data_IF_454100371908
#
_entry.id   IF_454100371908
#
_cell.length_a   1.000
_cell.length_b   1.000
_cell.length_c   1.000
_cell.angle_alpha   90.00
_cell.angle_beta   90.00
_cell.angle_gamma   90.00
#
_symmetry.space_group_name_H-M   'P 1'
#
loop_
_entity.id
_entity.type
_entity.pdbx_description
1 polymer ?
#
# COMPACT_ATOMS: atom_id res chain seq x y z
N UNK A 1 -3.93 -24.21 -30.80
CA UNK A 1 -3.87 -24.30 -29.31
C UNK A 1 -2.62 -23.64 -28.48
N UNK A 2 -1.30 -23.51 -29.24
CA UNK A 2 -0.57 -22.90 -28.96
C UNK A 2 -0.47 -21.43 -28.42
N UNK A 3 -0.92 -20.99 -29.04
CA UNK A 3 -1.29 -19.62 -28.95
C UNK A 3 -2.75 -19.28 -27.74
N UNK A 4 -3.35 -20.25 -27.55
CA UNK A 4 -4.18 -20.10 -26.89
C UNK A 4 -3.71 -20.06 -24.85
N UNK A 5 -2.68 -21.45 -24.94
CA UNK A 5 -2.29 -21.36 -23.94
C UNK A 5 -1.03 -20.56 -24.10
N UNK A 6 -0.39 -19.48 -24.66
CA UNK A 6 0.47 -18.51 -24.06
C UNK A 6 -0.51 -17.19 -24.12
N UNK A 7 -1.34 -17.21 -24.23
CA UNK A 7 -2.85 -16.00 -24.29
C UNK A 7 -3.27 -16.17 -22.63
N UNK A 8 -3.41 -17.01 -22.34
CA UNK A 8 -4.05 -17.61 -20.77
C UNK A 8 -2.94 -17.50 -19.97
N UNK A 9 -1.33 -18.05 -20.30
CA UNK A 9 -0.77 -17.60 -19.50
C UNK A 9 -0.02 -16.10 -19.30
N UNK A 10 -0.03 -15.22 -20.53
CA UNK A 10 -0.14 -14.05 -19.69
C UNK A 10 -1.38 -13.42 -19.26
N UNK A 11 -2.28 -13.78 -19.28
CA UNK A 11 -3.55 -13.41 -18.52
C UNK A 11 -3.31 -13.92 -16.90
N UNK A 12 -2.78 -14.57 -16.41
CA UNK A 12 -2.26 -15.49 -15.06
C UNK A 12 -1.45 -14.59 -14.79
N UNK A 13 -0.40 -14.20 -15.64
CA UNK A 13 1.21 -13.41 -14.82
C UNK A 13 0.32 -12.26 -15.12
N UNK A 14 -0.69 -11.41 -15.69
CA UNK A 14 -1.02 -9.87 -15.52
C UNK A 14 -1.89 -9.93 -14.38
N UNK A 15 -2.75 -11.42 -14.02
CA UNK A 15 -3.49 -11.00 -12.60
C UNK A 15 -2.23 -11.17 -11.04
N UNK A 16 -1.37 -12.17 -11.15
CA UNK A 16 -0.44 -11.98 -10.51
C UNK A 16 0.51 -11.33 -10.29
N UNK A 17 0.61 -10.31 -11.38
CA UNK A 17 1.04 -9.14 -11.29
C UNK A 17 0.55 -8.03 -10.77
N UNK A 18 -1.05 -7.72 -11.24
CA UNK A 18 -1.99 -6.82 -10.56
C UNK A 18 -2.12 -6.72 -8.54
N UNK A 19 -1.97 -8.43 -8.49
CA UNK A 19 -1.96 -9.13 -7.15
C UNK A 19 -0.67 -8.44 -5.94
N UNK A 20 -0.12 -8.22 -7.05
CA UNK A 20 1.25 -8.20 -5.93
C UNK A 20 1.49 -6.75 -6.16
N UNK A 21 0.68 -5.84 -7.19
CA UNK A 21 0.92 -4.21 -7.34
C UNK A 21 -0.35 -3.74 -5.90
N UNK A 22 -1.76 -4.88 -6.21
CA UNK A 22 -2.24 -4.23 -5.23
C UNK A 22 -1.48 -4.18 -3.15
N UNK A 23 -1.00 -5.32 -3.42
CA UNK A 23 -0.45 -5.66 -1.85
C UNK A 23 1.04 -4.39 -1.71
N UNK A 24 1.28 -4.03 -2.70
CA UNK A 24 2.38 -3.26 -2.28
C UNK A 24 1.87 -1.93 -1.80
N UNK A 25 0.71 -1.42 -2.75
CA UNK A 25 -0.05 -0.01 -2.58
C UNK A 25 0.24 -0.18 -1.08
N UNK A 26 -0.06 -0.54 -0.35
CA UNK A 26 -0.49 -0.64 1.26
C UNK A 26 0.56 0.12 1.70
N UNK A 27 1.88 -0.17 1.47
CA UNK A 27 2.80 0.33 1.99
C UNK A 27 3.47 0.82 0.81
N UNK A 28 2.64 1.76 0.31
CA UNK A 28 2.95 3.46 -0.97
C UNK A 28 3.74 2.87 -2.30
N UNK A 29 4.22 1.52 -2.17
CA UNK A 29 5.06 1.02 -3.62
C UNK A 29 3.89 0.52 -4.31
N UNK A 30 4.82 0.55 -5.85
CA UNK A 30 4.21 -0.53 -6.59
C UNK A 30 3.30 0.93 -8.07
N UNK A 31 2.55 0.49 -8.75
CA UNK A 31 2.30 1.57 -9.88
C UNK A 31 0.76 2.05 -9.91
N UNK A 32 0.40 1.63 -8.54
CA UNK A 32 -1.24 1.68 -7.98
C UNK A 32 -2.33 2.20 -9.08
N UNK A 33 -2.63 0.93 -9.44
CA UNK A 33 -3.40 0.85 -10.57
C UNK A 33 -5.03 0.87 -10.20
N UNK A 34 -4.54 0.33 -8.50
CA UNK A 34 -6.27 0.70 -7.87
C UNK A 34 -6.43 1.49 -6.62
N UNK A 35 -5.42 2.66 -7.29
CA UNK A 35 -5.49 3.93 -6.12
C UNK A 35 -5.91 3.61 -4.73
N UNK A 36 -4.73 2.20 -3.99
CA UNK A 36 -4.96 2.73 -2.60
C UNK A 36 -4.58 3.21 -1.70
N UNK A 37 -3.84 4.05 -2.48
CA UNK A 37 -2.46 4.91 -1.63
C UNK A 37 -3.03 5.61 -0.06
N UNK A 38 -2.48 4.54 0.87
CA UNK A 38 -2.42 5.27 1.92
C UNK A 38 -1.18 5.38 2.13
N UNK A 39 -0.46 6.44 1.81
CA UNK A 39 0.98 6.50 1.80
C UNK A 39 1.40 6.75 2.92
N UNK A 40 2.07 6.07 3.67
CA UNK A 40 3.12 6.35 4.46
C UNK A 40 4.46 6.72 4.25
N UNK A 41 5.05 7.33 3.92
CA UNK A 41 6.36 7.91 3.34
C UNK A 41 7.02 8.16 4.86
N UNK A 42 7.25 6.84 5.46
CA UNK A 42 8.52 7.10 6.68
C UNK A 42 10.00 7.96 6.33
N UNK A 43 9.28 8.93 6.48
CA UNK A 43 10.82 10.35 6.45
C UNK A 43 10.70 10.56 8.23
N UNK A 44 12.19 9.99 8.45
CA UNK A 44 12.51 10.47 10.06
C UNK A 44 13.52 11.91 9.95
N UNK A 45 13.57 12.70 8.66
CA UNK A 45 14.14 13.96 8.94
C UNK A 45 12.96 14.72 9.15
N UNK A 46 13.34 15.24 10.06
CA UNK A 46 12.53 16.08 10.91
C UNK A 46 12.22 17.74 9.70
N UNK A 47 11.23 17.91 9.54
CA UNK A 47 10.52 19.04 8.72
C UNK A 47 10.89 19.98 9.81
N UNK A 48 10.83 21.10 9.42
CA UNK A 48 10.56 22.22 10.06
C UNK A 48 9.44 22.80 11.11
N UNK A 49 8.46 22.06 10.80
CA UNK A 49 6.86 22.16 11.40
C UNK A 49 6.53 21.05 11.72
N UNK A 50 6.66 21.12 13.15
CA UNK A 50 5.77 19.88 13.54
C UNK A 50 4.57 19.40 13.73
N UNK A 51 4.05 19.28 12.40
CA UNK A 51 2.47 18.65 12.42
C UNK A 51 2.13 18.81 10.70
N UNK A 52 1.65 17.77 10.39
CA UNK A 52 0.81 16.99 9.18
C UNK A 52 1.37 17.76 7.29
N UNK A 53 1.73 16.75 6.66
CA UNK A 53 1.11 17.10 5.22
C UNK A 53 -0.14 16.35 4.71
N UNK A 54 -1.35 16.83 4.19
CA UNK A 54 -2.12 16.53 3.58
C UNK A 54 -2.07 16.80 1.80
N UNK A 55 -1.15 16.44 0.95
CA UNK A 55 -1.11 16.47 -0.23
C UNK A 55 -2.33 15.90 -1.43
N UNK A 56 -3.87 16.78 -1.43
CA UNK A 56 -3.93 16.54 -2.48
C UNK A 56 -3.25 16.31 -3.70
N UNK A 57 -3.50 15.23 -4.62
CA UNK A 57 -2.53 14.65 -5.65
C UNK A 57 -1.10 13.67 -4.93
N UNK A 58 -1.06 13.41 -3.35
CA UNK A 58 0.15 12.60 -3.41
C UNK A 58 0.47 12.56 -1.51
N UNK A 59 0.11 11.54 -1.37
CA UNK A 59 0.77 10.94 -0.22
C UNK A 59 0.27 11.41 1.20
N UNK A 60 -0.40 10.71 2.11
CA UNK A 60 -1.24 11.01 3.19
C UNK A 60 -0.41 10.59 4.25
N UNK A 61 0.11 11.37 5.63
CA UNK A 61 0.89 10.77 6.35
C UNK A 61 0.22 11.07 7.55
N UNK A 62 -1.02 10.21 7.55
CA UNK A 62 -1.92 10.75 9.08
C UNK A 62 -2.06 10.33 10.26
N UNK A 63 -0.06 9.68 11.04
CA UNK A 63 -0.01 9.85 12.02
C UNK A 63 1.67 9.21 11.64
N UNK A 64 2.73 10.48 12.14
CA UNK A 64 4.12 10.01 12.10
C UNK A 64 4.45 10.09 13.91
N UNK A 65 5.84 9.58 13.84
CA UNK A 65 6.58 9.83 15.06
C UNK A 65 6.50 11.06 15.19
N UNK A 66 6.32 11.60 17.10
CA UNK A 66 5.90 12.71 17.37
C UNK A 66 4.52 13.32 17.61
N UNK A 67 3.85 12.65 16.78
CA UNK A 67 2.31 12.90 16.66
C UNK A 67 2.01 13.16 18.33
N UNK A 68 1.32 14.18 18.33
CA UNK A 68 0.69 14.59 19.97
C UNK A 68 -0.68 13.72 19.34
N UNK A 69 -1.25 12.86 19.97
CA UNK A 69 -2.75 12.41 20.40
C UNK A 69 -3.40 12.93 21.32
N UNK A 70 -3.87 13.68 21.44
CA UNK A 70 -4.14 15.10 22.95
C UNK A 70 -3.07 15.39 23.54
N UNK A 71 -3.40 15.78 24.51
CA UNK A 71 -2.25 16.53 25.32
C UNK A 71 -1.49 15.72 26.16
N UNK A 72 -1.39 14.46 26.14
CA UNK A 72 -1.19 13.56 26.90
C UNK A 72 -0.15 12.05 26.34
N UNK A 73 -0.58 11.65 24.99
CA UNK A 73 0.01 10.81 24.10
C UNK A 73 0.86 11.06 23.24
N UNK A 74 2.41 10.74 22.99
CA UNK A 74 2.80 11.21 22.07
C UNK A 74 3.68 10.23 21.14
N UNK A 75 3.19 10.08 19.65
CA UNK A 75 3.44 8.79 19.34
C UNK A 75 4.98 8.80 18.92
N UNK A 76 5.58 7.15 19.58
CA UNK A 76 7.06 7.11 19.43
C UNK A 76 6.89 6.16 17.97
N UNK A 77 6.34 5.25 17.70
CA UNK A 77 5.83 4.77 16.17
C UNK A 77 4.64 4.32 16.04
N UNK A 78 4.25 3.71 14.59
CA UNK A 78 3.01 3.03 14.34
C UNK A 78 3.47 1.65 13.86
N UNK A 79 2.67 0.70 14.81
CA UNK A 79 3.18 -0.81 14.46
C UNK A 79 2.22 -1.45 13.25
N UNK A 80 1.38 -1.44 13.45
CA UNK A 80 0.20 -2.07 12.34
C UNK A 80 -0.71 -0.92 12.15
N UNK A 81 -1.77 -0.91 11.08
CA UNK A 81 -2.95 -0.29 10.83
C UNK A 81 -3.76 -0.97 9.93
N UNK A 82 -5.17 -1.08 9.72
CA UNK A 82 -6.22 -1.52 9.40
C UNK A 82 -7.30 -0.28 8.86
N UNK A 83 -8.35 -0.48 8.11
CA UNK A 83 -8.96 0.27 7.64
C UNK A 83 -10.51 -0.05 7.03
N UNK A 84 -11.08 0.74 7.17
CA UNK A 84 -12.90 0.56 6.68
C UNK A 84 -13.78 1.66 6.09
N UNK A 85 -14.75 1.49 6.15
CA UNK A 85 -15.61 2.13 5.63
C UNK A 85 -15.66 3.82 6.95
N UNK A 86 -15.30 3.50 7.82
CA UNK A 86 -15.77 4.44 9.27
C UNK A 86 -14.31 4.72 9.49
N UNK A 87 -13.27 4.54 8.67
CA UNK A 87 -11.92 5.59 9.10
C UNK A 87 -10.72 4.16 9.05
N UNK A 88 -9.41 4.91 9.40
CA UNK A 88 -8.31 3.94 9.69
C UNK A 88 -8.18 3.76 10.96
N UNK A 89 -7.60 2.50 11.33
CA UNK A 89 -7.05 2.29 12.52
C UNK A 89 -5.67 2.08 12.82
N UNK A 90 -4.88 2.11 14.02
CA UNK A 90 -3.54 2.09 13.77
C UNK A 90 -3.56 1.47 15.34
N UNK A 91 -2.75 0.91 15.47
CA UNK A 91 -1.74 0.06 16.69
C UNK A 91 -0.33 1.10 16.42
N UNK A 92 -0.51 2.02 17.63
CA UNK A 92 0.76 2.40 18.04
C UNK A 92 1.72 2.41 19.19
N UNK A 93 2.66 2.70 19.52
CA UNK A 93 3.80 2.77 20.54
C UNK A 93 4.01 4.22 20.66
N UNK A 94 3.66 4.67 22.09
CA UNK A 94 3.90 5.25 22.83
C UNK A 94 5.28 5.74 23.16
N UNK A 95 5.71 7.31 23.43
CA UNK A 95 7.15 6.98 24.52
C UNK A 95 7.61 6.78 25.62
N UNK A 96 6.26 5.94 26.15
CA UNK A 96 6.62 4.88 27.50
C UNK A 96 6.60 3.69 26.87
N UNK A 97 6.21 2.94 25.96
CA UNK A 97 6.15 1.49 25.07
C UNK A 97 5.34 1.28 25.56
N UNK A 98 4.26 2.07 25.68
CA UNK A 98 2.73 1.31 25.68
C UNK A 98 1.82 1.50 24.68
N UNK A 99 1.42 -0.01 24.21
CA UNK A 99 0.74 0.23 22.97
C UNK A 99 -0.99 0.51 23.26
N UNK A 100 -1.22 1.35 22.16
CA UNK A 100 -2.37 2.10 22.16
C UNK A 100 -3.02 1.93 20.54
N UNK A 101 -4.76 2.03 20.93
CA UNK A 101 -5.09 1.47 19.73
C UNK A 101 -5.80 2.70 19.38
N UNK A 102 -5.60 3.61 18.04
CA UNK A 102 -6.12 5.01 18.01
C UNK A 102 -6.91 4.69 16.41
N UNK A 103 -8.62 5.20 16.60
CA UNK A 103 -8.62 5.52 15.12
C UNK A 103 -8.55 7.18 14.60
N UNK A 104 -8.50 7.32 13.55
CA UNK A 104 -8.76 8.31 12.73
C UNK A 104 -9.66 8.51 11.76
N UNK A 105 -9.73 10.23 12.04
CA UNK A 105 -11.13 10.21 11.38
C UNK A 105 -11.21 11.60 11.09
N UNK A 106 -11.48 11.95 10.00
CA UNK A 106 -11.78 13.56 8.94
C UNK A 106 -13.07 14.33 10.05
N UNK A 107 -12.93 15.54 10.62
CA UNK A 107 -13.78 16.67 11.40
C UNK A 107 -14.40 17.27 9.65
N UNK A 108 -15.25 16.56 9.66
CA UNK A 108 -16.36 17.17 8.67
C UNK A 108 -16.89 18.19 9.22
N UNK A 109 -16.41 18.81 10.60
CA UNK A 109 -17.49 20.27 11.31
C UNK A 109 -16.56 21.45 11.19
N UNK A 110 -14.91 21.51 10.56
CA UNK A 110 -13.77 22.26 10.69
C UNK A 110 -13.85 22.48 8.97
N UNK A 111 -13.58 24.02 9.01
CA UNK A 111 -12.73 24.84 7.91
C UNK A 111 -11.88 23.97 7.28
N UNK A 112 -11.65 23.87 5.80
CA UNK A 112 -10.79 23.23 4.49
C UNK A 112 -9.11 23.56 5.39
N UNK A 113 -8.31 22.51 5.55
CA UNK A 113 -7.16 22.42 6.43
C UNK A 113 -6.84 22.14 7.81
N UNK A 114 -7.59 21.69 9.01
CA UNK A 114 -7.39 21.51 10.07
C UNK A 114 -8.83 20.13 10.15
N UNK A 115 -8.65 19.22 9.52
CA UNK A 115 -9.21 17.89 9.83
C UNK A 115 -9.11 16.78 10.45
N UNK A 116 -8.03 16.43 11.02
CA UNK A 116 -8.05 15.31 11.50
C UNK A 116 -7.89 15.43 12.67
N UNK A 117 -8.54 14.44 13.91
CA UNK A 117 -8.62 13.83 14.50
C UNK A 117 -8.56 12.48 15.47
N UNK A 118 -8.14 12.06 15.95
CA UNK A 118 -8.27 10.91 16.95
C UNK A 118 -8.63 10.48 18.18
N UNK A 119 -9.34 9.33 18.08
CA UNK A 119 -10.22 8.64 19.34
C UNK A 119 -9.61 7.42 19.94
N UNK A 120 -9.14 7.34 21.07
CA UNK A 120 -9.03 6.07 21.38
C UNK A 120 -9.67 4.90 21.34
N UNK A 121 -9.45 3.44 20.83
CA UNK A 121 -10.42 2.18 20.45
C UNK A 121 -9.97 1.76 21.12
N UNK A 122 -11.03 -0.04 21.83
CA UNK A 122 -10.48 -1.00 22.00
C UNK A 122 -9.86 -1.65 20.82
N UNK A 123 -8.96 -2.55 20.99
CA UNK A 123 -8.69 -3.36 19.55
C UNK A 123 -9.92 -4.66 19.44
N UNK A 124 -10.76 -4.76 20.70
CA UNK A 124 -12.12 -5.36 20.73
C UNK A 124 -12.75 -5.16 19.17
N UNK A 125 -13.17 -3.70 19.14
CA UNK A 125 -13.71 -3.21 19.15
C UNK A 125 -13.59 -3.31 16.82
N UNK A 126 -12.52 -3.01 16.68
CA UNK A 126 -11.91 -3.00 15.26
C UNK A 126 -11.52 -4.45 14.71
N UNK A 127 -11.60 -5.65 15.62
CA UNK A 127 -11.11 -6.78 15.26
C UNK A 127 -11.95 -8.00 14.27
N UNK A 128 -13.12 -7.73 14.31
CA UNK A 128 -14.08 -8.39 13.10
C UNK A 128 -14.06 -8.67 11.58
N UNK A 129 -12.62 -9.41 11.62
CA UNK A 129 -12.03 -9.51 10.38
C UNK A 129 -11.53 -8.66 9.82
N UNK A 130 -11.32 -7.53 10.24
CA UNK A 130 -10.57 -6.92 9.30
C UNK A 130 -8.62 -7.10 9.11
N UNK A 131 -8.08 -7.39 8.07
CA UNK A 131 -6.50 -7.15 8.07
C UNK A 131 -5.44 -6.43 8.55
N UNK A 132 -5.01 -6.87 9.24
CA UNK A 132 -3.58 -5.77 9.62
C UNK A 132 -2.89 -5.84 8.99
N UNK A 133 -2.01 -4.44 8.65
CA UNK A 133 -0.85 -4.19 7.88
C UNK A 133 0.21 -3.42 8.47
N UNK A 134 1.28 -4.37 9.08
CA UNK A 134 2.38 -4.22 9.43
C UNK A 134 3.10 -2.69 8.81
N UNK A 135 3.55 -1.90 9.35
CA UNK A 135 4.18 -0.55 8.91
C UNK A 135 5.93 -1.01 8.82
N UNK A 136 6.35 -1.29 9.56
CA UNK A 136 8.16 -2.12 9.55
C UNK A 136 7.91 -3.32 9.22
N UNK A 137 7.91 -4.02 7.65
CA UNK A 137 7.96 -5.06 7.14
C UNK A 137 8.79 -5.20 6.15
N UNK A 138 9.73 -4.40 5.86
CA UNK A 138 10.65 -4.71 5.06
C UNK A 138 11.07 -5.49 4.16
N UNK A 139 11.48 -6.78 4.63
CA UNK A 139 11.48 -7.62 4.14
C UNK A 139 10.63 -8.54 3.06
N UNK A 140 9.27 -8.23 3.74
CA UNK A 140 8.34 -8.78 2.66
C UNK A 140 8.10 -7.76 1.96
N UNK A 141 8.39 -6.72 2.19
CA UNK A 141 8.36 -5.72 0.93
C UNK A 141 9.25 -5.43 0.00
N UNK A 142 10.12 -5.27 0.35
CA UNK A 142 11.52 -6.10 -0.30
C UNK A 142 10.93 -7.62 -1.61
N UNK A 143 10.89 -8.42 -0.49
CA UNK A 143 10.82 -9.71 -1.45
C UNK A 143 9.16 -9.27 -2.60
N UNK A 144 8.20 -8.86 -2.28
CA UNK A 144 7.09 -8.18 -3.68
C UNK A 144 7.28 -7.29 -4.15
N UNK A 145 8.48 -6.46 -4.26
CA UNK A 145 9.25 -6.17 -4.80
C UNK A 145 10.02 -6.41 -6.25
N UNK A 146 10.77 -7.52 -5.49
CA UNK A 146 11.52 -9.05 -6.52
C UNK A 146 10.63 -9.47 -7.48
N UNK A 147 9.76 -9.62 -6.60
CA UNK A 147 8.57 -10.94 -7.46
C UNK A 147 7.58 -10.14 -8.25
N UNK A 148 7.37 -8.98 -8.02
CA UNK A 148 6.65 -8.06 -9.68
C UNK A 148 7.92 -7.41 -10.39
N UNK A 149 9.16 -7.55 -10.08
CA UNK A 149 10.10 -7.33 -11.13
C UNK A 149 10.14 -8.71 -12.07
N UNK A 150 10.46 -9.95 -11.27
CA UNK A 150 10.41 -11.18 -12.41
C UNK A 150 9.19 -11.63 -12.99
N UNK A 151 8.18 -10.62 -12.45
CA UNK A 151 6.82 -11.17 -13.14
C UNK A 151 7.10 -10.41 -14.10
N UNK A 152 7.17 -9.40 -14.31
CA UNK A 152 7.37 -8.09 -15.58
C UNK A 152 8.20 -8.72 -16.36
N UNK A 153 9.70 -9.23 -16.08
CA UNK A 153 10.51 -9.83 -17.00
C UNK A 153 10.12 -10.87 -17.66
N UNK A 154 9.32 -11.85 -17.07
CA UNK A 154 8.36 -13.17 -17.49
C UNK A 154 7.56 -12.51 -18.69
N UNK A 155 6.67 -11.64 -18.16
CA UNK A 155 5.30 -10.42 -19.09
C UNK A 155 6.17 -10.76 -20.55
N UNK A 156 7.33 -9.77 -20.02
CA UNK A 156 7.96 -9.29 -21.51
C UNK A 156 8.98 -10.50 -22.39
N UNK A 157 9.01 -11.46 -22.12
CA UNK A 157 10.03 -12.63 -22.42
C UNK A 157 8.72 -13.56 -22.62
N UNK A 158 7.37 -13.47 -22.44
CA UNK A 158 6.31 -14.37 -22.94
C UNK A 158 5.65 -13.44 -24.14
N UNK A 159 6.05 -12.69 -24.09
CA UNK A 159 5.34 -11.47 -25.35
C UNK A 159 6.23 -11.66 -26.49
N UNK A 160 7.70 -11.67 -26.50
CA UNK A 160 8.46 -11.84 -27.36
C UNK A 160 8.33 -13.10 -28.19
N UNK A 161 8.15 -14.26 -27.19
CA UNK A 161 7.94 -15.18 -27.78
C UNK A 161 6.69 -15.87 -28.78
N UNK A 162 5.66 -14.94 -27.88
CA UNK A 162 4.72 -14.91 -28.79
C UNK A 162 4.38 -14.59 -30.36
N UNK A 163 5.26 -13.03 -30.51
CA UNK A 163 5.67 -12.54 -31.44
C UNK A 163 6.27 -13.76 -32.27
N UNK A 164 7.45 -14.25 -31.77
CA UNK A 164 8.32 -14.73 -33.11
C UNK A 164 7.43 -16.21 -33.86
N UNK A 165 6.49 -16.45 -32.80
CA UNK A 165 5.82 -17.37 -32.59
C UNK A 165 4.69 -17.36 -34.25
N UNK A 166 4.58 -16.33 -34.02
CA UNK A 166 3.44 -15.38 -34.50
C UNK A 166 4.12 -15.48 -36.28
N UNK A 167 5.11 -14.75 -36.23
CA UNK A 167 6.28 -14.38 -37.58
C UNK A 167 6.25 -15.95 -38.22
N UNK A 168 7.02 -16.85 -37.67
CA UNK A 168 7.22 -17.81 -38.11
C UNK A 168 5.99 -18.71 -38.65
N UNK A 169 5.14 -18.84 -38.30
CA UNK A 169 3.41 -18.74 -38.35
C UNK A 169 3.06 -18.31 -39.73
N UNK A 170 3.50 -16.86 -39.66
CA UNK A 170 3.32 -16.25 -41.08
C UNK A 170 4.20 -16.43 -42.33
N UNK A 171 5.22 -17.02 -42.30
CA UNK A 171 6.20 -17.42 -43.31
C UNK A 171 5.78 -18.94 -44.02
N UNK A 172 5.19 -19.31 -42.69
CA UNK A 172 5.14 -20.93 -43.86
C UNK A 172 3.55 -21.07 -44.38
N UNK A 173 2.76 -19.85 -44.09
CA UNK A 173 1.47 -19.75 -45.05
C UNK A 173 2.02 -19.19 -46.63
N UNK A 174 2.99 -18.34 -46.36
CA UNK A 174 2.89 -17.89 -47.46
C UNK A 174 4.80 -18.70 -48.80
N UNK A 175 4.48 -19.64 -48.41
CA UNK A 175 5.69 -20.85 -49.38
C UNK A 175 4.40 -21.67 -49.76
#
# INVERSE_FOLDING_TARGET
MKSIKFTISIIILIILFLTIDNALSFYGKGFNFFNNKITYSYNTDFDSLEGFKIEEEGFIQIIGSGTRINNSVEVSKILEYTYNSAGIFCEILDNRNKVIFVKVQYDNKRKPGTRIYYTFVQKSEINKGLKWYKVDNSSFVQLLEILKLVIMFTIAITIVLLIIHLLNKKQVVKK
#
